data_IF_021482446753
#
_entry.id   IF_021482446753
#
_cell.length_a   1.000
_cell.length_b   1.000
_cell.length_c   1.000
_cell.angle_alpha   90.00
_cell.angle_beta   90.00
_cell.angle_gamma   90.00
#
_symmetry.space_group_name_H-M   'P 1'
#
loop_
_entity.id
_entity.type
_entity.pdbx_description
1 polymer ?
#
# COMPACT_ATOMS: atom_id res chain seq x y z
N UNK A 1 -5.46 11.47 -1.77
CA UNK A 1 -3.95 11.98 -1.53
C UNK A 1 -3.18 11.01 -2.64
N UNK A 2 -3.13 11.18 -4.06
CA UNK A 2 -2.66 9.76 -4.62
C UNK A 2 -1.37 9.79 -4.42
N UNK A 3 -1.17 8.21 -4.67
CA UNK A 3 -0.20 7.60 -4.24
C UNK A 3 1.33 7.68 -5.06
N UNK A 4 1.15 8.64 -6.29
CA UNK A 4 2.32 9.22 -7.27
C UNK A 4 2.95 9.63 -6.63
N UNK A 5 2.85 10.92 -5.64
CA UNK A 5 3.58 11.27 -5.01
C UNK A 5 4.42 10.88 -4.58
N UNK A 6 4.24 9.94 -3.78
CA UNK A 6 5.02 8.31 -3.87
C UNK A 6 6.19 7.90 -4.48
N UNK A 7 5.76 7.93 -5.56
CA UNK A 7 6.69 7.08 -6.84
C UNK A 7 7.50 7.83 -7.13
N UNK A 8 7.77 9.08 -7.21
CA UNK A 8 8.52 9.72 -7.92
C UNK A 8 10.30 9.22 -7.59
N UNK A 9 11.08 8.87 -8.70
CA UNK A 9 12.27 8.33 -9.04
C UNK A 9 11.85 6.87 -8.78
N UNK A 10 11.08 6.36 -8.35
CA UNK A 10 10.56 4.68 -9.02
C UNK A 10 9.93 4.75 -10.30
N UNK A 11 10.85 3.83 -10.53
CA UNK A 11 10.40 3.01 -11.92
C UNK A 11 9.07 1.42 -12.23
N UNK A 12 7.98 1.84 -12.28
CA UNK A 12 6.84 1.42 -12.54
C UNK A 12 6.22 1.57 -13.91
N UNK A 13 5.58 0.93 -14.38
CA UNK A 13 4.92 1.15 -15.50
C UNK A 13 3.43 1.62 -15.22
N UNK A 14 2.90 2.45 -16.32
CA UNK A 14 1.48 3.05 -15.84
C UNK A 14 0.73 2.12 -15.52
N UNK A 15 0.69 1.28 -15.74
CA UNK A 15 -0.28 -0.19 -14.77
C UNK A 15 -0.12 -0.65 -14.10
N UNK A 16 0.73 -0.70 -13.70
CA UNK A 16 1.20 -0.99 -12.10
C UNK A 16 1.18 -0.07 -11.26
N UNK A 17 1.46 1.22 -11.68
CA UNK A 17 0.98 2.48 -10.79
C UNK A 17 -0.34 2.75 -10.78
N UNK A 18 -1.29 2.17 -11.74
CA UNK A 18 -2.43 2.66 -11.66
C UNK A 18 -3.34 1.11 -10.30
N UNK A 19 -2.60 0.03 -10.32
CA UNK A 19 -2.96 -1.34 -9.56
C UNK A 19 -2.82 -0.58 -8.35
N UNK A 20 -1.16 0.15 -8.11
CA UNK A 20 -0.85 0.30 -6.85
C UNK A 20 -2.06 1.89 -6.33
N UNK A 21 -2.21 2.58 -7.16
CA UNK A 21 -3.25 3.19 -6.40
C UNK A 21 -4.68 3.14 -5.91
N UNK A 22 -5.04 2.02 -7.30
CA UNK A 22 -6.07 1.23 -6.42
C UNK A 22 -5.91 0.58 -4.98
N UNK A 23 -4.67 0.39 -4.84
CA UNK A 23 -4.75 -1.08 -3.67
C UNK A 23 -4.50 -0.13 -2.36
N UNK A 24 -3.75 1.39 -2.98
CA UNK A 24 -3.63 2.73 -1.93
C UNK A 24 -5.03 3.09 -1.38
N UNK A 25 -6.20 3.19 -2.09
CA UNK A 25 -7.42 4.03 -1.54
C UNK A 25 -7.99 2.95 -0.90
N UNK A 26 -7.83 1.30 -1.49
CA UNK A 26 -8.49 0.38 -1.08
C UNK A 26 -8.20 0.33 0.57
N UNK A 27 -6.86 0.07 0.83
CA UNK A 27 -6.26 -0.16 2.40
C UNK A 27 -6.56 1.43 3.05
N UNK A 28 -6.58 2.21 2.74
CA UNK A 28 -6.84 3.84 3.50
C UNK A 28 -8.50 3.40 3.72
N UNK A 29 -9.38 2.96 2.48
CA UNK A 29 -11.13 2.59 2.91
C UNK A 29 -10.92 1.66 4.12
N UNK A 30 -10.02 0.69 3.99
CA UNK A 30 -10.41 -0.09 5.22
C UNK A 30 -9.85 0.13 6.14
N UNK A 31 -8.96 1.19 6.65
CA UNK A 31 -8.55 1.56 7.90
C UNK A 31 -8.93 2.34 8.94
N UNK A 32 -9.91 3.12 7.02
CA UNK A 32 -11.17 4.19 8.17
C UNK A 32 -12.20 3.39 8.58
N UNK A 33 -12.63 1.99 8.10
CA UNK A 33 -13.46 1.48 8.66
C UNK A 33 -13.78 1.06 9.85
N UNK A 34 -12.38 0.25 9.88
CA UNK A 34 -11.51 -0.42 11.34
C UNK A 34 -10.98 0.62 12.44
N UNK A 35 -11.32 1.78 11.85
CA UNK A 35 -11.01 3.40 12.95
C UNK A 35 -9.42 3.11 13.64
N UNK A 36 -8.63 2.48 11.74
CA UNK A 36 -7.37 2.59 12.10
C UNK A 36 -6.87 3.60 11.05
N UNK A 37 -7.13 4.39 11.05
CA UNK A 37 -7.05 5.19 10.05
C UNK A 37 -6.18 6.68 10.58
N UNK A 38 -5.45 6.89 11.29
CA UNK A 38 -4.20 7.53 12.17
C UNK A 38 -2.85 7.50 11.44
N UNK A 39 -2.71 6.19 10.38
CA UNK A 39 -1.54 5.77 10.20
C UNK A 39 -1.00 6.74 9.21
N UNK A 40 0.20 7.03 9.18
CA UNK A 40 0.06 8.18 8.11
C UNK A 40 0.59 7.58 6.35
N UNK A 41 -0.12 7.95 5.81
CA UNK A 41 -0.25 7.79 4.21
C UNK A 41 0.92 7.05 3.81
N UNK A 42 1.69 7.74 4.21
CA UNK A 42 3.42 7.21 3.89
C UNK A 42 4.13 5.95 4.09
N UNK A 43 3.44 5.79 5.42
CA UNK A 43 3.25 4.50 5.81
C UNK A 43 2.77 3.22 4.82
N UNK A 44 1.40 3.99 4.20
CA UNK A 44 0.83 2.71 3.70
C UNK A 44 1.12 2.78 1.98
N UNK A 45 1.65 3.83 1.95
CA UNK A 45 2.27 3.72 0.29
C UNK A 45 3.63 3.06 0.20
N UNK A 46 4.70 3.03 1.46
CA UNK A 46 5.75 2.56 1.75
C UNK A 46 5.64 1.16 1.07
N UNK A 47 5.02 0.73 2.25
CA UNK A 47 4.16 -1.21 2.24
C UNK A 47 4.08 -1.70 0.79
N UNK A 48 2.95 -0.68 0.28
CA UNK A 48 2.55 -0.91 -0.78
C UNK A 48 3.61 -0.89 -2.02
N UNK A 49 4.41 0.00 -2.13
CA UNK A 49 5.76 -0.15 -2.80
C UNK A 49 6.06 -1.33 -3.21
N UNK A 50 6.83 -1.39 -1.49
CA UNK A 50 7.40 -2.75 -1.83
C UNK A 50 6.97 -3.85 -2.27
N UNK A 51 5.95 -4.21 -2.00
CA UNK A 51 4.86 -5.38 -2.45
C UNK A 51 4.85 -5.37 -3.71
N UNK A 52 5.04 -3.77 -4.25
CA UNK A 52 4.53 -4.13 -6.14
C UNK A 52 6.00 -4.20 -6.64
N UNK A 53 7.25 -3.83 -5.68
CA UNK A 53 8.66 -4.21 -6.24
C UNK A 53 8.73 -5.57 -5.91
N UNK A 54 8.36 -6.61 -5.24
CA UNK A 54 8.31 -7.91 -5.38
C UNK A 54 7.64 -8.41 -6.30
N UNK A 55 7.01 -8.20 -6.77
CA UNK A 55 6.50 -8.53 -7.92
C UNK A 55 4.33 -8.57 -7.81
N UNK A 56 3.97 -8.77 -6.99
CA UNK A 56 2.67 -8.33 -6.83
C UNK A 56 2.13 -7.10 -7.56
N UNK A 57 0.42 -7.65 -8.14
CA UNK A 57 0.22 -6.99 -8.78
C UNK A 57 -1.55 -7.00 -8.80
N UNK A 58 -1.63 -7.78 -8.29
CA UNK A 58 -3.39 -7.42 -7.88
C UNK A 58 -3.72 -6.91 -6.72
N UNK A 59 -4.45 -6.03 -7.31
CA UNK A 59 -4.84 -4.75 -6.11
C UNK A 59 -5.30 -5.09 -4.48
N UNK A 60 -6.11 -6.45 -5.00
CA UNK A 60 -6.94 -7.10 -3.77
C UNK A 60 -5.80 -7.63 -2.65
N UNK A 61 -5.04 -8.05 -3.90
CA UNK A 61 -3.48 -8.88 -3.05
C UNK A 61 -2.92 -8.02 -2.44
N UNK A 62 -2.55 -6.77 -2.91
CA UNK A 62 -1.64 -5.74 -2.43
C UNK A 62 -2.47 -5.34 -0.83
N UNK A 63 -3.47 -4.80 -1.38
CA UNK A 63 -4.42 -4.50 -0.07
C UNK A 63 -4.38 -5.27 0.71
N UNK A 64 -4.64 -6.65 0.50
CA UNK A 64 -5.04 -7.62 1.71
C UNK A 64 -3.37 -7.81 2.26
N UNK A 65 -1.97 -7.79 1.55
CA UNK A 65 -1.11 -7.76 2.14
C UNK A 65 -0.55 -6.44 2.93
N UNK A 66 -0.92 -5.64 2.60
CA UNK A 66 -0.58 -4.26 3.28
C UNK A 66 -1.70 -4.28 4.38
N UNK A 67 -2.26 -4.29 4.53
CA UNK A 67 -3.23 -4.65 5.73
C UNK A 67 -2.58 -5.29 6.88
N UNK A 68 -2.23 -6.72 6.29
CA UNK A 68 -1.78 -7.66 7.37
C UNK A 68 -0.05 -7.19 7.83
N UNK A 69 0.87 -6.16 7.00
CA UNK A 69 1.56 -5.32 7.28
C UNK A 69 1.54 -4.69 8.24
N UNK A 70 0.52 -4.08 8.44
CA UNK A 70 0.37 -2.78 9.23
C UNK A 70 -0.55 -3.37 10.46
N UNK A 71 -0.60 -4.79 10.61
CA UNK A 71 -1.54 -5.18 11.72
C UNK A 71 -0.63 -5.99 12.49
N UNK A 72 0.42 -6.69 11.64
CA UNK A 72 1.20 -7.63 12.10
C UNK A 72 2.20 -6.89 13.30
N UNK A 73 2.58 -7.83 14.17
CA UNK A 73 3.23 -7.21 15.63
C UNK A 73 4.61 -7.26 14.59
N UNK A 74 5.67 -6.22 14.96
CA UNK A 74 7.08 -6.00 14.43
C UNK A 74 7.79 -7.80 14.88
N UNK A 75 8.61 -7.66 13.78
CA UNK A 75 9.45 -8.98 13.92
C UNK A 75 10.24 -8.98 15.25
N UNK A 76 9.70 -10.36 15.85
CA UNK A 76 10.68 -10.43 17.19
C UNK A 76 11.67 -11.02 17.40
N UNK A 77 12.96 -10.24 17.39
CA UNK A 77 14.51 -11.34 16.96
C UNK A 77 15.19 -11.43 17.91
#
# INVERSE_FOLDING_TARGET
MPITIYLEGQKFDPETKRVMGIAFEMTRAALRVSNEDDLAPETIAKIIIELAKAGERDPERLCDQALAGLRAPPPQV
#
